data_IF_361655606486
#
_entry.id   IF_361655606486
#
_cell.length_a   1.000
_cell.length_b   1.000
_cell.length_c   1.000
_cell.angle_alpha   90.00
_cell.angle_beta   90.00
_cell.angle_gamma   90.00
#
_symmetry.space_group_name_H-M   'P 1'
#
loop_
_entity.id
_entity.type
_entity.pdbx_description
1 polymer ?
#
# COMPACT_ATOMS: atom_id res chain seq x y z
N UNK A 1 -19.10 2.25 0.69
CA UNK A 1 -19.56 1.04 -0.30
C UNK A 1 -19.16 0.80 -1.41
N UNK A 2 -17.69 1.36 -1.73
CA UNK A 2 -17.27 2.03 -2.71
C UNK A 2 -16.53 0.45 -3.77
N UNK A 3 -16.16 -0.26 -3.25
CA UNK A 3 -15.47 -1.08 -3.66
C UNK A 3 -16.40 -2.47 -4.16
N UNK A 4 -17.35 -2.65 -2.81
CA UNK A 4 -18.21 -4.02 -3.34
C UNK A 4 -19.34 -3.04 -4.49
N UNK A 5 -19.33 -1.86 -4.69
CA UNK A 5 -20.14 -1.26 -5.74
C UNK A 5 -19.63 -1.21 -6.85
N UNK A 6 -18.10 -0.99 -7.05
CA UNK A 6 -17.70 -1.70 -8.40
C UNK A 6 -17.28 -2.52 -8.95
N UNK A 7 -17.20 -3.82 -7.60
CA UNK A 7 -17.50 -5.27 -8.34
C UNK A 7 -18.22 -5.53 -8.63
N UNK A 8 -19.29 -5.14 -8.52
CA UNK A 8 -20.78 -5.72 -8.78
C UNK A 8 -21.48 -5.12 -9.69
N UNK A 9 -20.91 -3.78 -10.26
CA UNK A 9 -21.44 -2.57 -11.17
C UNK A 9 -19.99 -2.87 -12.30
N UNK A 10 -19.12 -4.15 -12.47
CA UNK A 10 -18.28 -4.14 -13.38
C UNK A 10 -17.57 -2.91 -13.49
N UNK A 11 -17.08 -2.13 -12.82
CA UNK A 11 -16.51 -0.92 -12.93
C UNK A 11 -14.93 -0.79 -12.48
N UNK A 12 -14.31 -1.90 -12.08
CA UNK A 12 -13.14 -1.62 -11.80
C UNK A 12 -12.27 -1.48 -12.40
N UNK A 13 -12.02 -1.28 -13.93
CA UNK A 13 -11.57 -1.20 -14.97
C UNK A 13 -11.40 0.52 -15.07
N UNK A 14 -11.91 1.09 -14.68
CA UNK A 14 -12.16 2.86 -14.81
C UNK A 14 -11.76 3.72 -13.16
N UNK A 15 -10.79 3.90 -13.59
CA UNK A 15 -10.09 4.53 -12.18
C UNK A 15 -10.73 6.38 -12.53
N UNK A 16 -10.74 6.36 -13.58
CA UNK A 16 -11.57 8.12 -13.85
C UNK A 16 -13.06 7.76 -13.43
N UNK A 17 -13.76 6.57 -13.63
CA UNK A 17 -15.33 7.23 -13.26
C UNK A 17 -15.30 6.97 -11.63
N UNK A 18 -14.60 6.93 -10.75
CA UNK A 18 -14.46 6.94 -9.39
C UNK A 18 -14.30 8.28 -9.23
N UNK A 19 -13.11 9.18 -9.65
CA UNK A 19 -13.00 10.00 -9.27
C UNK A 19 -14.35 11.32 -10.24
N UNK A 20 -14.72 11.39 -11.33
CA UNK A 20 -16.06 11.86 -11.86
C UNK A 20 -17.35 11.46 -10.49
N UNK A 21 -17.95 10.32 -10.45
CA UNK A 21 -18.70 9.59 -9.67
C UNK A 21 -18.45 10.87 -8.04
N UNK A 22 -16.91 10.71 -7.22
CA UNK A 22 -16.90 11.27 -6.24
C UNK A 22 -16.88 13.46 -6.19
N UNK A 23 -16.71 13.50 -7.60
CA UNK A 23 -16.47 14.94 -7.89
C UNK A 23 -18.30 15.18 -7.65
N UNK A 24 -19.28 14.47 -9.07
CA UNK A 24 -20.23 14.28 -8.99
C UNK A 24 -21.36 14.42 -7.81
N UNK A 25 -21.23 13.52 -7.04
CA UNK A 25 -22.05 13.77 -5.74
C UNK A 25 -21.75 14.42 -4.92
N UNK A 26 -21.16 15.61 -4.87
CA UNK A 26 -21.36 16.96 -3.87
C UNK A 26 -21.84 17.84 -5.13
N UNK A 27 -22.27 17.68 -6.03
CA UNK A 27 -22.06 18.89 -7.00
C UNK A 27 -23.66 19.11 -8.12
N UNK A 28 -24.26 17.80 -7.86
CA UNK A 28 -25.37 17.43 -8.95
C UNK A 28 -25.91 16.35 -8.67
N UNK A 29 -27.24 16.94 -8.08
CA UNK A 29 -28.92 16.08 -7.38
C UNK A 29 -28.84 15.08 -8.99
N UNK A 30 -28.14 14.93 -10.36
CA UNK A 30 -28.54 14.40 -10.72
C UNK A 30 -27.48 12.90 -11.18
N UNK A 31 -26.28 13.02 -10.93
CA UNK A 31 -25.45 12.08 -9.99
C UNK A 31 -25.78 11.69 -9.19
N UNK A 32 -26.09 12.18 -7.97
CA UNK A 32 -26.44 11.45 -6.65
C UNK A 32 -28.02 10.60 -6.77
N UNK A 33 -28.49 11.17 -7.80
CA UNK A 33 -30.00 10.11 -8.16
C UNK A 33 -29.46 8.95 -8.98
N UNK A 34 -28.97 9.25 -9.74
CA UNK A 34 -28.25 8.16 -10.23
C UNK A 34 -27.42 7.04 -9.50
N UNK A 35 -26.11 7.63 -8.93
CA UNK A 35 -26.13 6.89 -7.92
C UNK A 35 -26.79 5.91 -6.99
N UNK A 36 -27.83 6.72 -6.23
CA UNK A 36 -28.76 5.78 -5.43
C UNK A 36 -29.74 4.72 -6.29
N UNK A 37 -29.84 5.15 -7.68
CA UNK A 37 -30.94 3.83 -8.73
C UNK A 37 -30.06 2.64 -9.13
N UNK A 38 -28.69 2.84 -9.10
CA UNK A 38 -27.64 1.83 -9.40
C UNK A 38 -27.29 1.55 -7.95
N UNK A 39 -26.86 1.93 -6.64
CA UNK A 39 -27.15 1.07 -5.50
C UNK A 39 -28.17 0.04 -5.44
N UNK A 40 -29.29 0.69 -5.56
CA UNK A 40 -30.87 -0.33 -5.21
C UNK A 40 -30.74 -1.17 -6.45
N UNK A 41 -30.11 -1.20 -7.71
CA UNK A 41 -30.25 -2.00 -8.68
C UNK A 41 -28.90 -3.32 -8.05
N UNK A 42 -27.92 -2.88 -7.72
CA UNK A 42 -27.10 -3.78 -7.49
C UNK A 42 -27.47 -4.59 -6.00
N UNK A 43 -28.44 -3.83 -5.43
CA UNK A 43 -28.96 -4.88 -3.96
C UNK A 43 -29.95 -5.50 -4.11
N UNK A 44 -30.30 -5.65 -6.05
CA UNK A 44 -30.99 -7.07 -6.31
C UNK A 44 -30.17 -7.96 -6.71
N UNK A 45 -29.11 -8.07 -6.50
CA UNK A 45 -28.58 -9.13 -6.91
C UNK A 45 -28.05 -9.99 -4.90
N UNK A 46 -28.70 -11.14 -4.85
CA UNK A 46 -28.27 -11.59 -3.68
C UNK A 46 -26.65 -11.81 -3.25
N UNK A 47 -25.60 -11.77 -3.72
CA UNK A 47 -24.71 -12.08 -4.13
C UNK A 47 -24.10 -10.43 -3.39
N UNK A 48 -24.52 -9.58 -4.33
CA UNK A 48 -24.19 -7.86 -3.64
C UNK A 48 -24.93 -7.65 -1.94
N UNK A 49 -26.16 -8.45 -1.73
CA UNK A 49 -26.50 -8.48 -0.61
C UNK A 49 -25.79 -8.95 0.48
N UNK A 50 -25.38 -10.18 0.22
CA UNK A 50 -24.46 -10.84 1.14
C UNK A 50 -23.32 -10.17 1.20
N UNK A 51 -22.27 -10.21 0.08
CA UNK A 51 -21.15 -8.89 0.43
C UNK A 51 -21.19 -7.85 1.45
N UNK A 52 -22.21 -6.89 1.10
CA UNK A 52 -22.40 -5.67 1.83
C UNK A 52 -22.76 -5.98 3.38
N UNK A 53 -23.94 -6.98 3.71
CA UNK A 53 -24.42 -7.86 4.81
C UNK A 53 -22.56 -8.11 5.49
N UNK A 54 -22.06 -9.04 5.02
CA UNK A 54 -21.09 -9.70 5.58
C UNK A 54 -19.81 -7.99 5.96
N UNK A 55 -20.01 -7.01 5.04
CA UNK A 55 -18.53 -6.31 5.36
C UNK A 55 -19.21 -5.47 6.61
N UNK A 56 -20.60 -5.16 6.68
CA UNK A 56 -21.02 -4.78 7.85
C UNK A 56 -20.89 -5.23 9.48
N UNK A 57 -20.85 -6.51 9.07
CA UNK A 57 -20.88 -7.29 10.11
C UNK A 57 -19.25 -7.10 10.93
N UNK A 58 -18.19 -7.48 9.54
CA UNK A 58 -17.00 -7.37 9.94
C UNK A 58 -16.56 -5.68 10.31
N UNK A 59 -17.01 -3.90 10.01
CA UNK A 59 -17.00 -3.04 10.60
C UNK A 59 -17.40 -3.06 11.67
N UNK A 60 -18.55 -3.49 12.18
CA UNK A 60 -18.96 -3.33 13.29
C UNK A 60 -17.96 -4.41 14.42
N UNK A 61 -17.38 -4.98 13.65
CA UNK A 61 -16.63 -6.12 14.63
C UNK A 61 -15.01 -5.04 14.81
N UNK A 62 -14.32 -4.08 14.07
CA UNK A 62 -13.65 -3.54 14.30
C UNK A 62 -13.77 -2.36 15.50
N UNK A 63 -15.31 -1.94 15.38
CA UNK A 63 -15.73 -0.63 15.94
C UNK A 63 -15.98 -1.24 17.61
N UNK A 64 -16.20 -2.83 17.49
CA UNK A 64 -16.70 -3.10 18.68
C UNK A 64 -15.34 -3.87 19.86
N UNK A 65 -14.25 -4.39 18.25
CA UNK A 65 -12.95 -4.91 18.97
C UNK A 65 -13.67 -6.32 19.06
N UNK A 66 -14.24 -6.66 18.22
CA UNK A 66 -14.77 -8.33 18.53
C UNK A 66 -14.06 -8.94 17.77
N UNK A 67 -13.22 -9.10 18.06
CA UNK A 67 -11.62 -10.37 17.18
C UNK A 67 -12.46 -11.60 17.02
N UNK A 68 -13.63 -11.90 17.22
CA UNK A 68 -14.25 -13.39 17.52
C UNK A 68 -14.76 -13.07 15.36
N UNK A 69 -15.44 -12.51 15.27
CA UNK A 69 -15.79 -12.04 13.80
C UNK A 69 -13.98 -12.18 12.69
N UNK A 70 -13.28 -12.16 13.19
CA UNK A 70 -12.03 -12.44 12.33
C UNK A 70 -11.01 -13.50 12.16
N UNK A 71 -11.83 -14.32 13.24
CA UNK A 71 -10.96 -15.81 13.29
C UNK A 71 -11.29 -16.62 12.16
N UNK A 72 -12.55 -16.39 11.55
CA UNK A 72 -12.49 -17.39 10.10
C UNK A 72 -11.01 -16.74 9.03
N UNK A 73 -10.53 -15.02 9.03
CA UNK A 73 -10.06 -14.41 7.88
C UNK A 73 -8.19 -15.24 8.71
N UNK A 74 -8.03 -15.36 9.99
CA UNK A 74 -6.78 -15.71 10.28
C UNK A 74 -6.69 -17.03 10.47
N UNK A 75 -7.43 -17.96 10.47
CA UNK A 75 -7.15 -19.54 10.20
C UNK A 75 -7.05 -19.82 8.41
N UNK A 76 -8.01 -19.02 7.63
CA UNK A 76 -8.30 -19.63 6.50
C UNK A 76 -7.48 -18.76 5.72
N UNK A 77 -6.84 -17.94 5.60
CA UNK A 77 -5.76 -16.94 5.00
C UNK A 77 -4.67 -16.32 5.94
N UNK A 78 -3.58 -16.41 4.66
CA UNK A 78 -1.91 -15.87 5.16
C UNK A 78 -1.73 -14.83 4.39
N UNK A 79 -1.73 -13.41 4.91
CA UNK A 79 -1.52 -12.42 3.91
C UNK A 79 -0.15 -11.63 4.08
N UNK A 80 0.24 -11.46 2.87
CA UNK A 80 1.64 -11.89 2.36
C UNK A 80 1.52 -10.21 1.77
N UNK A 81 2.01 -9.19 2.32
CA UNK A 81 2.41 -7.59 2.60
C UNK A 81 3.94 -7.38 2.35
N UNK A 82 3.76 -6.75 1.35
CA UNK A 82 4.60 -6.01 0.74
C UNK A 82 4.74 -4.37 0.88
N UNK A 83 5.54 -3.78 1.83
CA UNK A 83 5.30 -2.55 2.58
C UNK A 83 6.15 -1.84 1.96
N UNK A 84 6.53 -0.39 1.53
CA UNK A 84 7.73 0.22 1.06
C UNK A 84 6.81 1.21 0.56
N UNK A 85 8.06 2.55 0.53
CA UNK A 85 7.26 3.81 -0.08
C UNK A 85 7.10 3.30 -1.63
N UNK A 86 6.60 4.29 -2.44
CA UNK A 86 6.66 4.32 -3.81
C UNK A 86 8.07 4.16 -4.47
N UNK A 87 8.14 3.05 -5.34
CA UNK A 87 9.41 2.90 -6.50
C UNK A 87 10.29 2.53 -5.58
N UNK A 88 10.12 1.48 -4.10
CA UNK A 88 11.15 0.48 -3.45
C UNK A 88 10.90 -0.70 -3.89
N UNK A 89 10.56 -1.12 -5.27
CA UNK A 89 10.56 -2.69 -5.77
C UNK A 89 9.31 -3.33 -5.41
N UNK A 90 8.21 -2.85 -4.23
CA UNK A 90 6.72 -3.49 -4.13
C UNK A 90 6.29 -3.73 -5.01
N UNK A 91 5.77 -3.12 -6.41
CA UNK A 91 5.10 -4.08 -7.69
C UNK A 91 5.94 -5.06 -8.17
N UNK A 92 7.14 -5.23 -8.15
CA UNK A 92 7.83 -6.24 -8.85
C UNK A 92 7.66 -7.47 -7.51
N UNK A 93 7.97 -7.21 -6.78
CA UNK A 93 7.74 -8.29 -5.55
C UNK A 93 6.40 -9.16 -5.41
N UNK A 94 5.38 -8.00 -5.86
CA UNK A 94 3.87 -8.37 -5.34
C UNK A 94 3.38 -9.90 -6.39
N UNK A 95 4.28 -8.57 -7.95
CA UNK A 95 4.19 -9.67 -8.96
C UNK A 95 4.80 -10.83 -8.87
N UNK A 96 6.14 -11.22 -8.40
CA UNK A 96 6.85 -12.36 -8.07
C UNK A 96 6.12 -13.01 -7.17
N UNK A 97 5.19 -12.68 -6.20
CA UNK A 97 3.98 -13.30 -5.11
C UNK A 97 3.06 -13.75 -5.97
N UNK A 98 2.67 -13.42 -6.85
CA UNK A 98 1.34 -13.56 -7.55
C UNK A 98 1.77 -14.63 -8.83
N UNK A 99 2.95 -14.82 -9.12
CA UNK A 99 3.21 -15.98 -10.17
C UNK A 99 4.01 -17.16 -9.25
N UNK A 100 4.46 -16.70 -8.35
CA UNK A 100 4.71 -17.80 -7.38
C UNK A 100 3.58 -18.91 -7.05
N UNK A 101 2.35 -18.29 -6.78
CA UNK A 101 1.19 -18.80 -5.83
C UNK A 101 0.18 -19.46 -7.06
N UNK A 102 0.59 -18.90 -8.30
CA UNK A 102 0.48 -19.33 -9.65
C UNK A 102 -1.09 -18.65 -9.72
N UNK A 103 -1.36 -17.67 -9.22
CA UNK A 103 -2.75 -16.72 -9.50
C UNK A 103 -2.68 -15.97 -10.80
N UNK A 104 -4.05 -16.22 -11.38
CA UNK A 104 -3.72 -15.28 -12.61
C UNK A 104 -4.19 -13.19 -12.04
N UNK A 105 -2.71 -12.62 -12.36
CA UNK A 105 -3.08 -11.25 -12.00
C UNK A 105 -4.08 -10.32 -12.92
N UNK A 106 -4.44 -11.29 -13.97
CA UNK A 106 -5.32 -10.39 -14.55
C UNK A 106 -7.03 -10.46 -14.12
N UNK A 107 -6.80 -11.74 -13.16
CA UNK A 107 -8.23 -12.06 -12.74
C UNK A 107 -8.96 -11.17 -11.33
N UNK A 108 -7.60 -11.02 -10.92
CA UNK A 108 -7.87 -10.18 -9.45
C UNK A 108 -7.69 -8.52 -9.72
N UNK A 109 -9.04 -7.65 -9.11
CA UNK A 109 -8.56 -6.38 -9.53
C UNK A 109 -7.49 -5.23 -9.34
N UNK A 110 -6.54 -4.87 -9.73
CA UNK A 110 -5.17 -4.10 -9.56
C UNK A 110 -5.70 -3.38 -7.78
N UNK A 111 -6.73 -3.07 -7.60
CA UNK A 111 -7.17 -1.92 -6.13
C UNK A 111 -6.78 -3.17 -5.48
N UNK A 112 -7.63 -4.38 -5.51
CA UNK A 112 -7.64 -5.66 -4.39
C UNK A 112 -5.82 -5.67 -4.26
N UNK A 113 -4.82 -6.15 -5.46
CA UNK A 113 -3.67 -6.46 -5.36
C UNK A 113 -2.18 -5.82 -5.03
N UNK A 114 -2.56 -4.43 -5.01
CA UNK A 114 -2.16 -3.30 -4.97
C UNK A 114 -2.65 -2.28 -3.82
N UNK A 115 -1.95 -1.37 -3.94
CA UNK A 115 -1.84 0.14 -2.66
C UNK A 115 -3.33 0.35 -2.70
N UNK A 116 -4.04 0.69 -4.23
CA UNK A 116 -5.57 1.55 -4.34
C UNK A 116 -6.34 0.92 -2.76
N UNK A 117 -6.34 -0.09 -2.61
CA UNK A 117 -7.27 -0.61 -1.17
C UNK A 117 -6.99 -1.84 -0.47
N UNK A 118 -6.79 -1.62 0.71
CA UNK A 118 -7.74 -0.58 1.22
C UNK A 118 -7.24 0.70 1.83
N UNK A 119 -8.06 2.05 1.52
CA UNK A 119 -7.26 3.13 1.91
C UNK A 119 -7.08 3.19 3.53
N UNK A 120 -5.97 3.35 4.15
CA UNK A 120 -5.77 3.29 5.26
C UNK A 120 -5.21 4.86 5.78
N UNK A 121 -4.93 5.21 5.32
CA UNK A 121 -4.10 6.43 5.52
C UNK A 121 -4.67 7.52 6.82
N UNK A 122 -4.02 8.23 7.68
CA UNK A 122 -4.89 9.30 8.57
C UNK A 122 -5.03 10.84 7.55
N UNK A 123 -4.43 10.76 6.42
CA UNK A 123 -4.32 12.05 6.11
C UNK A 123 -5.69 12.87 6.21
N UNK A 124 -6.40 12.06 6.13
CA UNK A 124 -8.08 13.05 6.08
C UNK A 124 -8.38 13.61 7.36
N UNK A 125 -7.05 14.10 8.95
CA UNK A 125 -7.54 14.07 9.93
C UNK A 125 -8.34 15.34 10.67
N UNK A 126 -8.48 16.19 9.40
CA UNK A 126 -9.37 17.31 9.39
C UNK A 126 -10.94 17.01 9.45
N UNK A 127 -10.80 15.67 8.95
CA UNK A 127 -12.14 14.86 9.17
C UNK A 127 -12.73 14.34 10.24
N UNK A 128 -11.76 14.35 10.89
CA UNK A 128 -11.64 13.43 12.29
C UNK A 128 -12.05 12.26 12.39
N UNK A 129 -13.18 11.68 13.24
CA UNK A 129 -13.25 10.17 13.71
C UNK A 129 -13.92 9.54 11.97
N UNK A 130 -14.36 10.66 11.23
CA UNK A 130 -14.92 10.18 9.74
C UNK A 130 -14.14 9.50 9.12
N UNK A 131 -12.68 9.87 9.07
CA UNK A 131 -11.40 9.20 8.35
C UNK A 131 -11.43 8.01 8.58
N UNK A 132 -11.39 7.87 10.15
CA UNK A 132 -11.16 6.39 10.80
C UNK A 132 -12.54 5.09 10.33
N UNK A 133 -13.57 5.90 10.29
CA UNK A 133 -14.42 4.84 9.96
C UNK A 133 -14.61 4.58 8.49
N UNK A 134 -13.67 5.51 7.79
CA UNK A 134 -13.81 5.03 6.35
C UNK A 134 -12.91 4.23 6.42
N UNK A 135 -11.69 4.38 6.93
CA UNK A 135 -10.66 3.33 6.62
C UNK A 135 -10.71 1.58 7.47
N UNK A 136 -11.56 1.74 8.64
CA UNK A 136 -12.49 1.01 9.20
C UNK A 136 -13.62 0.23 7.73
N UNK A 137 -14.39 0.91 7.11
CA UNK A 137 -14.62 0.67 6.14
C UNK A 137 -14.34 -0.38 5.31
N UNK A 138 -13.66 0.46 4.73
CA UNK A 138 -12.49 0.01 3.60
C UNK A 138 -11.96 -1.14 3.82
N UNK A 139 -11.55 -1.36 4.97
CA UNK A 139 -10.61 -2.43 5.20
C UNK A 139 -11.82 -3.91 5.29
N UNK A 140 -13.28 -3.37 5.85
CA UNK A 140 -14.23 -4.38 5.99
C UNK A 140 -14.22 -5.24 4.53
N UNK A 141 -14.27 -3.73 3.65
CA UNK A 141 -14.51 -4.70 2.42
C UNK A 141 -13.76 -5.16 1.59
N UNK A 142 -12.38 -4.75 2.03
CA UNK A 142 -10.87 -5.91 1.47
C UNK A 142 -11.00 -6.94 1.93
N UNK A 143 -11.64 -7.27 3.47
CA UNK A 143 -11.63 -8.53 3.64
C UNK A 143 -12.70 -9.49 2.89
N UNK A 144 -14.13 -8.91 2.46
CA UNK A 144 -15.20 -9.20 1.41
C UNK A 144 -14.70 -9.61 0.45
N UNK A 145 -13.75 -8.64 -0.21
CA UNK A 145 -13.23 -9.14 -1.84
C UNK A 145 -12.10 -10.05 -1.58
N UNK A 146 -11.20 -10.50 -0.85
CA UNK A 146 -10.29 -11.62 -0.05
C UNK A 146 -11.00 -12.67 -0.33
N UNK A 147 -12.42 -13.32 0.54
CA UNK A 147 -13.03 -14.16 0.64
C UNK A 147 -13.73 -14.51 -1.14
N UNK A 148 -13.98 -13.07 -1.78
CA UNK A 148 -14.59 -13.18 -3.34
C UNK A 148 -13.50 -13.77 -4.70
N UNK A 149 -12.29 -13.51 -4.20
CA UNK A 149 -11.19 -13.56 -5.06
C UNK A 149 -10.15 -14.66 -4.73
N UNK A 150 -10.20 -14.79 -3.65
CA UNK A 150 -9.35 -15.76 -2.97
C UNK A 150 -9.80 -17.15 -2.34
N UNK A 151 -11.01 -17.54 -2.38
CA UNK A 151 -11.96 -18.30 -1.77
C UNK A 151 -10.89 -19.96 -2.14
N UNK A 152 -11.19 -20.20 -3.46
CA UNK A 152 -10.63 -21.00 -4.37
C UNK A 152 -9.20 -21.47 -4.52
N UNK A 153 -8.52 -20.06 -3.54
CA UNK A 153 -6.56 -20.46 -3.80
C UNK A 153 -5.82 -21.67 -3.14
N UNK A 154 -5.57 -22.19 -3.27
CA UNK A 154 -3.87 -23.40 -3.37
C UNK A 154 -3.99 -23.32 -2.15
N UNK A 155 -4.29 -23.77 -1.60
CA UNK A 155 -3.68 -23.90 0.33
C UNK A 155 -2.07 -24.27 0.35
N UNK A 156 -0.89 -23.29 0.99
CA UNK A 156 -0.11 -23.66 1.65
C UNK A 156 0.06 -23.81 3.44
N UNK A 157 0.30 -24.77 4.21
CA UNK A 157 0.54 -25.36 5.28
C UNK A 157 -0.90 -24.85 5.59
N UNK A 158 -2.17 -25.59 5.06
CA UNK A 158 -3.33 -25.22 5.34
C UNK A 158 -3.87 -24.14 5.80
N UNK A 159 -3.19 -23.02 4.88
CA UNK A 159 -3.84 -21.55 4.57
C UNK A 159 -3.82 -21.12 3.35
N UNK A 160 -4.56 -19.76 2.69
CA UNK A 160 -4.69 -19.96 1.59
C UNK A 160 -3.71 -18.06 1.23
N UNK A 161 -2.73 -17.89 0.75
CA UNK A 161 -1.97 -16.95 0.71
C UNK A 161 -2.58 -15.81 -0.07
N UNK A 162 -2.34 -14.60 0.44
CA UNK A 162 -3.04 -13.29 0.05
C UNK A 162 -2.00 -12.39 -0.44
N UNK A 163 -1.51 -12.53 -1.52
CA UNK A 163 -0.58 -11.79 -2.16
C UNK A 163 -1.03 -10.03 -1.79
N UNK A 164 -0.58 -9.49 -1.65
CA UNK A 164 -0.72 -7.63 -0.83
C UNK A 164 0.46 -6.65 -1.23
N UNK A 165 0.18 -5.76 -2.12
CA UNK A 165 1.24 -4.12 -1.80
C UNK A 165 0.59 -3.76 -1.00
N UNK A 166 1.27 -3.08 0.32
CA UNK A 166 0.33 -2.32 1.13
C UNK A 166 1.07 -1.32 1.74
N UNK A 167 1.67 -0.22 0.91
CA UNK A 167 2.35 1.19 1.29
C UNK A 167 2.01 1.38 2.38
N UNK A 168 0.72 1.56 2.26
CA UNK A 168 -0.19 3.07 3.35
C UNK A 168 -0.27 1.61 5.01
N UNK A 169 -0.01 0.45 4.54
CA UNK A 169 0.41 0.07 6.01
C UNK A 169 1.55 0.29 7.17
N UNK A 170 2.80 1.28 6.82
CA UNK A 170 3.25 2.06 7.02
C UNK A 170 2.40 2.53 8.33
N UNK A 171 1.32 3.53 7.90
CA UNK A 171 0.43 4.63 8.47
C UNK A 171 0.03 3.97 9.65
N UNK A 172 -0.37 2.57 9.87
CA UNK A 172 -1.72 1.81 10.37
C UNK A 172 -1.14 0.42 10.53
N UNK A 173 -0.02 0.10 10.42
CA UNK A 173 1.11 -0.76 11.01
C UNK A 173 -0.11 -1.48 12.31
N UNK A 174 -0.21 -1.51 13.06
CA UNK A 174 -0.70 -2.11 14.30
C UNK A 174 -2.70 -2.48 14.45
N UNK A 175 -3.12 -1.44 13.12
CA UNK A 175 -4.25 -1.71 12.51
C UNK A 175 -4.65 -2.89 11.77
N UNK A 176 -3.41 -2.81 10.93
CA UNK A 176 -3.33 -3.75 9.75
C UNK A 176 -2.81 -5.54 10.66
N UNK A 177 -1.71 -5.52 11.55
CA UNK A 177 -1.17 -6.84 11.81
C UNK A 177 -2.54 -7.26 12.84
N UNK A 178 -3.06 -6.24 13.49
CA UNK A 178 -4.51 -6.75 14.33
C UNK A 178 -5.76 -7.30 13.28
N UNK A 179 -6.09 -6.66 12.27
CA UNK A 179 -7.05 -7.23 11.30
C UNK A 179 -6.44 -8.52 10.48
N UNK A 180 -5.24 -8.30 9.48
CA UNK A 180 -4.87 -9.87 9.04
C UNK A 180 -4.85 -11.00 9.94
N UNK A 181 -4.12 -10.63 11.42
CA UNK A 181 -4.21 -11.82 12.18
C UNK A 181 -2.64 -11.86 12.60
N UNK A 182 -1.86 -13.13 13.05
CA UNK A 182 -1.02 -13.64 13.84
C UNK A 182 -0.04 -13.94 12.58
N UNK A 183 -0.60 -14.78 11.46
CA UNK A 183 -0.09 -15.16 10.30
C UNK A 183 0.62 -14.38 9.29
N UNK A 184 -0.11 -13.38 9.47
CA UNK A 184 0.23 -12.35 8.21
C UNK A 184 1.78 -11.90 8.11
N UNK A 185 2.45 -11.75 7.29
CA UNK A 185 3.98 -11.92 6.62
C UNK A 185 4.02 -10.11 6.27
N UNK A 186 5.51 -9.34 6.21
CA UNK A 186 5.47 -7.95 5.90
C UNK A 186 6.88 -8.35 5.79
N UNK A 187 7.01 -7.92 4.08
CA UNK A 187 8.51 -8.07 3.55
C UNK A 187 8.62 -6.43 3.46
N UNK A 188 9.31 -5.54 4.06
CA UNK A 188 9.57 -4.13 4.33
C UNK A 188 10.77 -4.37 2.93
N UNK A 189 10.36 -3.00 1.87
CA UNK A 189 11.04 -2.99 0.95
C UNK A 189 11.54 -1.54 1.26
N UNK A 190 13.45 -1.15 1.22
CA UNK A 190 13.62 -0.52 1.71
C UNK A 190 14.61 0.38 0.12
N UNK A 191 14.81 1.91 -0.17
CA UNK A 191 15.52 1.95 -0.80
C UNK A 191 15.83 3.61 -0.38
N UNK A 192 17.24 3.88 -1.45
CA UNK A 192 17.75 5.61 -1.24
C UNK A 192 16.65 6.04 -1.29
N UNK A 193 16.61 7.42 -0.76
CA UNK A 193 15.49 8.72 -1.61
C UNK A 193 15.69 9.29 -2.68
N UNK A 194 17.29 9.41 -2.72
CA UNK A 194 17.42 9.95 -4.51
C UNK A 194 17.18 9.03 -5.42
N UNK A 195 17.46 7.88 -5.59
CA UNK A 195 16.65 7.22 -6.92
C UNK A 195 15.84 6.80 -6.98
N UNK A 196 14.89 6.96 -5.39
CA UNK A 196 12.93 6.43 -5.21
C UNK A 196 12.92 8.17 -5.51
N UNK A 197 13.32 8.73 -5.28
CA UNK A 197 12.19 10.10 -6.02
C UNK A 197 12.72 10.48 -7.57
N UNK A 198 13.83 10.38 -8.04
CA UNK A 198 13.97 10.50 -9.20
C UNK A 198 13.02 9.56 -10.48
N UNK A 199 12.91 8.24 -9.88
CA UNK A 199 12.42 7.13 -10.79
C UNK A 199 10.50 7.30 -10.19
N UNK A 200 10.62 7.62 -9.10
CA UNK A 200 9.15 8.52 -9.08
C UNK A 200 8.52 9.46 -10.24
N UNK A 201 9.69 10.49 -10.18
CA UNK A 201 9.40 11.54 -11.49
C UNK A 201 9.59 10.91 -12.47
N UNK A 202 10.65 10.19 -12.96
CA UNK A 202 10.59 9.61 -14.53
C UNK A 202 9.25 8.53 -15.03
N UNK A 203 9.05 7.83 -13.81
CA UNK A 203 7.63 7.91 -14.07
C UNK A 203 6.44 9.23 -14.49
N UNK A 204 6.79 10.02 -14.82
CA UNK A 204 5.37 11.15 -15.11
C UNK A 204 5.83 11.79 -16.11
N UNK A 205 7.06 11.46 -16.64
CA UNK A 205 7.36 12.10 -17.97
C UNK A 205 8.58 13.02 -17.93
N UNK A 206 9.18 12.94 -16.66
CA UNK A 206 10.60 13.31 -16.90
C UNK A 206 10.48 14.51 -15.64
N UNK A 207 11.48 15.66 -15.30
CA UNK A 207 11.63 16.67 -14.57
C UNK A 207 10.95 18.26 -14.90
N UNK A 208 10.52 18.38 -13.95
CA UNK A 208 10.11 19.90 -14.49
C UNK A 208 10.55 20.96 -14.49
N UNK A 209 10.57 21.64 -15.45
CA UNK A 209 11.32 22.68 -15.76
C UNK A 209 11.86 24.01 -14.30
N UNK A 210 10.19 23.68 -13.95
CA UNK A 210 9.90 24.39 -12.50
C UNK A 210 10.58 23.78 -11.14
N UNK A 211 11.05 22.82 -11.62
CA UNK A 211 11.70 21.79 -10.09
C UNK A 211 10.55 21.40 -9.35
N UNK A 212 9.09 21.27 -9.71
CA UNK A 212 7.89 20.71 -9.03
C UNK A 212 7.99 19.29 -9.46
N UNK A 213 7.40 18.47 -8.11
CA UNK A 213 6.99 17.36 -8.47
C UNK A 213 5.62 16.79 -9.92
N UNK A 214 6.23 16.61 -11.14
CA UNK A 214 4.71 16.34 -11.80
C UNK A 214 4.68 15.04 -11.95
N UNK A 215 4.42 14.85 -10.59
CA UNK A 215 3.54 13.15 -10.34
C UNK A 215 2.00 13.12 -10.79
N UNK A 216 1.67 12.74 -12.19
CA UNK A 216 0.36 12.15 -11.71
C UNK A 216 -0.18 12.34 -10.35
N UNK A 217 -1.23 13.00 -10.07
CA UNK A 217 -1.58 14.32 -8.34
C UNK A 217 -1.44 13.26 -7.65
N UNK A 218 -1.81 11.42 -7.59
CA UNK A 218 -1.91 10.99 -6.58
C UNK A 218 -0.35 11.18 -5.71
N UNK A 219 0.67 11.36 -6.00
CA UNK A 219 1.85 10.78 -5.20
C UNK A 219 2.74 12.33 -4.92
N UNK A 220 1.73 13.15 -5.70
CA UNK A 220 2.45 14.77 -4.95
C UNK A 220 1.07 15.02 -3.96
N UNK A 221 0.63 14.86 -4.39
CA UNK A 221 -0.66 15.03 -2.94
C UNK A 221 -0.48 13.99 -1.76
N UNK A 222 -0.22 13.00 -1.93
CA UNK A 222 0.54 11.93 -0.25
C UNK A 222 2.06 12.93 -0.38
N UNK A 223 2.69 12.83 -0.54
CA UNK A 223 3.47 13.39 -0.15
C UNK A 223 3.64 15.01 0.66
N UNK A 224 2.61 15.89 0.11
CA UNK A 224 2.36 16.69 0.89
C UNK A 224 1.32 16.52 1.76
N UNK A 225 0.56 16.25 1.56
CA UNK A 225 -0.11 15.51 2.85
C UNK A 225 0.63 14.55 4.45
N UNK A 226 1.44 14.20 3.87
CA UNK A 226 2.52 13.30 4.49
C UNK A 226 2.91 14.34 5.50
N UNK A 227 3.53 15.51 4.85
CA UNK A 227 4.58 16.93 5.15
C UNK A 227 3.87 17.38 6.62
N UNK A 228 2.77 17.38 5.77
CA UNK A 228 1.36 18.35 6.30
C UNK A 228 1.19 17.75 7.81
N UNK A 229 0.77 16.18 7.72
CA UNK A 229 0.98 15.29 9.03
C UNK A 229 1.83 14.98 9.91
N UNK A 230 3.57 14.91 9.17
CA UNK A 230 4.63 14.63 10.21
C UNK A 230 4.64 16.08 10.85
N UNK A 231 3.70 17.75 10.91
CA UNK A 231 3.83 18.81 11.34
C UNK A 231 4.73 19.80 10.65
N UNK A 232 5.05 19.45 9.18
CA UNK A 232 5.58 20.86 8.41
C UNK A 232 4.23 21.75 8.37
N UNK A 233 4.04 22.86 8.35
CA UNK A 233 3.06 23.85 8.42
C UNK A 233 2.44 23.68 6.77
N UNK A 234 1.07 24.05 6.48
CA UNK A 234 0.81 23.37 5.30
C UNK A 234 1.55 24.98 4.45
N UNK A 235 1.47 25.97 4.95
CA UNK A 235 2.00 27.21 3.84
C UNK A 235 3.28 26.81 3.34
N UNK A 236 3.83 26.28 4.47
CA UNK A 236 5.52 25.85 4.04
C UNK A 236 5.55 24.73 3.54
N UNK A 237 4.81 23.60 3.66
CA UNK A 237 4.45 22.31 2.71
C UNK A 237 4.75 22.81 1.23
N UNK A 238 3.50 23.58 1.03
CA UNK A 238 3.34 24.22 -0.46
C UNK A 238 4.92 24.83 -1.05
N UNK A 239 5.66 24.97 -0.20
CA UNK A 239 6.58 26.17 -0.55
C UNK A 239 7.84 25.12 -1.07
N UNK A 240 7.89 24.18 -0.05
CA UNK A 240 9.17 22.73 -0.11
C UNK A 240 9.46 22.61 -1.69
N UNK A 241 10.76 22.50 -1.88
CA UNK A 241 11.28 22.01 -3.58
C UNK A 241 10.51 20.29 -3.34
N UNK A 242 10.60 19.45 -3.95
CA UNK A 242 9.92 18.79 -4.87
C UNK A 242 11.30 17.42 -3.83
N UNK A 243 12.15 17.69 -3.96
CA UNK A 243 13.14 16.64 -3.64
C UNK A 243 13.06 16.89 -1.77
N UNK A 244 12.94 18.13 -1.14
CA UNK A 244 13.18 18.41 0.23
C UNK A 244 11.76 17.95 0.69
N UNK A 245 10.44 18.17 -0.70
CA UNK A 245 9.23 17.65 0.54
C UNK A 245 9.20 15.74 0.53
N UNK A 246 10.06 15.17 -0.83
CA UNK A 246 10.23 13.69 -0.92
C UNK A 246 10.89 13.11 0.36
N UNK A 247 12.11 14.00 0.36
CA UNK A 247 13.00 13.68 1.21
C UNK A 247 12.36 13.65 3.01
N UNK A 248 11.97 14.63 3.44
CA UNK A 248 10.68 14.73 4.77
C UNK A 248 9.65 13.51 4.72
N UNK A 249 8.97 13.15 3.49
CA UNK A 249 7.81 12.20 3.39
C UNK A 249 9.09 10.87 3.79
N UNK A 250 10.04 10.32 3.09
CA UNK A 250 10.70 9.48 3.13
C UNK A 250 11.24 9.15 4.40
N UNK A 251 11.65 10.41 5.20
CA UNK A 251 12.46 10.23 6.38
C UNK A 251 11.27 9.77 7.60
N UNK A 252 9.68 10.71 7.58
CA UNK A 252 8.47 9.75 8.06
C UNK A 252 8.05 8.85 7.65
N UNK A 253 7.80 8.04 6.70
CA UNK A 253 7.61 6.89 6.39
C UNK A 253 8.20 6.17 7.03
N UNK A 254 9.51 5.59 6.90
CA UNK A 254 10.53 4.73 8.00
C UNK A 254 10.62 5.22 9.39
N UNK A 255 9.74 6.35 9.78
CA UNK A 255 10.16 6.00 11.17
C UNK A 255 8.34 5.47 11.50
N UNK A 256 7.30 5.58 10.37
CA UNK A 256 5.82 5.06 10.52
C UNK A 256 6.41 3.76 10.74
N UNK A 257 7.14 2.59 9.70
CA UNK A 257 7.30 1.56 10.07
C UNK A 257 7.58 1.05 11.40
N UNK A 258 8.05 1.62 12.04
CA UNK A 258 8.55 1.40 12.95
C UNK A 258 7.44 1.96 14.18
N UNK A 259 6.81 2.83 14.50
CA UNK A 259 6.21 3.43 15.16
C UNK A 259 4.38 2.85 15.58
N UNK A 260 3.94 2.55 14.34
CA UNK A 260 2.82 2.18 13.78
C UNK A 260 2.31 0.58 14.80
N UNK A 261 3.67 0.12 15.01
CA UNK A 261 3.80 -1.80 15.49
C UNK A 261 3.74 -2.43 14.32
N UNK A 262 4.10 -2.22 12.93
CA UNK A 262 3.96 -3.33 12.42
C UNK A 262 5.16 -4.32 12.30
N UNK A 263 6.56 -3.47 13.18
CA UNK A 263 8.12 -4.03 13.16
C UNK A 263 7.41 -5.49 14.79
N UNK A 264 6.30 -5.53 15.03
CA UNK A 264 6.25 -6.42 16.31
C UNK A 264 5.55 -7.34 16.03
N UNK A 265 5.35 -7.59 14.71
CA UNK A 265 4.89 -9.18 13.80
C UNK A 265 6.62 -9.76 13.74
N UNK A 266 6.22 -10.98 13.98
CA UNK A 266 7.44 -12.40 14.06
C UNK A 266 8.17 -12.58 12.76
N UNK A 267 6.88 -12.35 11.89
CA UNK A 267 6.97 -12.61 10.34
C UNK A 267 7.26 -11.17 9.44
N UNK A 268 7.90 -10.32 10.22
CA UNK A 268 8.74 -9.37 9.10
C UNK A 268 9.82 -9.24 9.25
N UNK A 269 9.94 -8.72 7.99
CA UNK A 269 11.49 -8.87 7.38
C UNK A 269 12.18 -7.28 6.02
N UNK A 270 13.13 -7.32 6.47
CA UNK A 270 13.46 -5.80 5.53
C UNK A 270 14.31 -6.36 4.31
N UNK A 271 14.36 -6.08 3.00
CA UNK A 271 15.01 -6.25 1.94
C UNK A 271 15.50 -4.92 1.63
N UNK A 272 16.86 -4.49 1.55
CA UNK A 272 17.61 -3.28 0.38
C UNK A 272 16.76 -3.41 -1.02
N UNK A 273 16.74 -2.29 -1.56
CA UNK A 273 17.04 -2.17 -3.04
C UNK A 273 17.58 -2.60 -3.60
N UNK A 274 18.31 -3.84 -4.75
CA UNK A 274 19.24 -3.77 -5.30
C UNK A 274 18.90 -5.21 -6.19
N UNK A 275 19.18 -5.48 -7.65
CA UNK A 275 18.94 -6.65 -8.72
C UNK A 275 19.13 -7.75 -7.95
N UNK A 276 20.04 -8.19 -7.46
CA UNK A 276 20.47 -9.37 -6.80
C UNK A 276 19.57 -9.50 -5.50
N UNK A 277 19.65 -8.09 -4.90
CA UNK A 277 18.74 -8.87 -3.44
C UNK A 277 17.20 -9.09 -3.61
N UNK A 278 16.81 -8.47 -4.71
CA UNK A 278 15.40 -8.69 -4.89
C UNK A 278 15.19 -9.83 -5.69
N UNK A 279 15.76 -10.31 -6.76
CA UNK A 279 15.83 -11.42 -7.51
C UNK A 279 15.91 -12.86 -6.89
N UNK A 280 16.88 -12.33 -5.82
CA UNK A 280 16.92 -13.66 -5.01
C UNK A 280 15.74 -14.05 -3.97
N UNK A 281 15.10 -12.51 -3.74
CA UNK A 281 13.91 -12.90 -2.56
C UNK A 281 12.81 -13.54 -3.07
N UNK A 282 12.97 -13.08 -4.66
CA UNK A 282 11.62 -13.80 -5.51
C UNK A 282 11.93 -15.12 -5.56
N UNK A 283 13.43 -15.06 -6.26
CA UNK A 283 13.68 -17.18 -6.34
C UNK A 283 13.20 -17.74 -5.20
N UNK A 284 13.70 -16.98 -3.47
CA UNK A 284 13.14 -18.32 -2.52
C UNK A 284 11.47 -17.93 -2.22
N UNK A 285 10.76 -16.63 -2.93
CA UNK A 285 9.01 -17.14 -2.91
C UNK A 285 9.01 -18.15 -3.83
N UNK A 286 9.29 -17.98 -5.19
CA UNK A 286 9.03 -19.40 -5.91
C UNK A 286 9.23 -20.47 -5.11
N UNK A 287 10.14 -20.86 -4.93
CA UNK A 287 10.80 -21.91 -4.03
C UNK A 287 10.18 -22.84 -3.21
N UNK A 288 9.42 -21.79 -2.24
CA UNK A 288 8.82 -21.88 -1.19
C UNK A 288 7.50 -22.29 -0.87
N UNK A 289 6.77 -21.79 -2.43
CA UNK A 289 5.31 -22.22 -3.08
C UNK A 289 5.77 -23.06 -4.14
N UNK A 290 6.29 -23.83 -4.52
CA UNK A 290 6.62 -24.96 -4.85
C UNK A 290 6.38 -24.85 -6.74
N UNK A 291 6.62 -23.38 -7.31
CA UNK A 291 6.41 -22.56 -8.37
C UNK A 291 7.36 -23.48 -9.54
N UNK A 292 7.24 -23.75 -10.36
CA UNK A 292 7.82 -23.94 -11.84
C UNK A 292 8.26 -22.98 -12.22
N UNK A 293 7.56 -21.62 -12.09
CA UNK A 293 7.90 -20.37 -12.90
C UNK A 293 8.94 -19.66 -12.38
N UNK A 294 9.82 -19.20 -13.25
CA UNK A 294 11.17 -18.73 -13.16
C UNK A 294 10.98 -17.20 -12.64
N UNK A 295 11.46 -16.60 -11.51
CA UNK A 295 11.29 -15.38 -11.66
C UNK A 295 11.51 -14.43 -12.79
N UNK A 296 11.09 -13.20 -12.54
CA UNK A 296 11.12 -12.10 -13.92
C UNK A 296 12.58 -11.48 -13.43
N UNK A 297 13.15 -11.13 -14.46
CA UNK A 297 14.39 -10.04 -14.13
C UNK A 297 14.23 -8.56 -13.51
N UNK A 298 14.86 -8.55 -12.54
CA UNK A 298 14.78 -6.96 -11.81
C UNK A 298 15.59 -6.01 -12.58
N UNK A 299 14.77 -4.56 -13.58
CA UNK A 299 15.47 -4.03 -14.03
C UNK A 299 16.07 -2.78 -12.98
N UNK A 300 17.19 -2.73 -13.18
CA UNK A 300 17.61 -1.64 -11.96
C UNK A 300 18.67 -0.78 -13.30
N UNK A 301 18.01 0.82 -12.37
CA UNK A 301 19.02 1.61 -13.52
C UNK A 301 19.44 2.68 -12.53
N UNK A 302 21.20 2.54 -12.45
CA UNK A 302 21.69 3.46 -12.32
C UNK A 302 21.38 4.83 -12.28
N UNK A 303 21.13 5.65 -11.12
CA UNK A 303 20.86 6.76 -10.91
C UNK A 303 21.95 7.71 -9.67
N UNK A 304 22.90 7.06 -9.23
CA UNK A 304 23.88 7.79 -7.98
C UNK A 304 24.48 8.48 -8.79
N UNK A 305 24.77 9.42 -10.19
CA UNK A 305 25.63 10.23 -10.33
C UNK A 305 24.50 11.73 -10.66
N UNK A 306 23.15 10.99 -10.76
CA UNK A 306 22.11 12.18 -11.09
C UNK A 306 22.39 13.88 -10.48
N UNK A 307 22.22 13.08 -9.35
CA UNK A 307 22.09 14.67 -8.28
C UNK A 307 23.20 14.58 -7.11
N UNK A 308 24.34 14.40 -7.52
CA UNK A 308 25.32 14.54 -6.16
C UNK A 308 25.39 15.36 -4.76
N UNK A 309 24.53 16.17 -4.61
CA UNK A 309 23.86 17.82 -4.30
C UNK A 309 23.02 17.25 -3.31
N UNK A 310 21.75 16.43 -3.97
CA UNK A 310 21.04 15.35 -3.32
C UNK A 310 21.62 14.34 -2.47
N UNK A 311 22.60 13.89 -2.78
CA UNK A 311 23.08 12.55 -2.30
C UNK A 311 23.83 13.06 -1.04
N UNK A 312 24.78 13.96 -0.66
CA UNK A 312 25.10 15.15 0.00
C UNK A 312 23.96 15.44 1.16
N UNK A 313 22.67 15.72 0.82
CA UNK A 313 21.41 16.28 1.60
C UNK A 313 21.02 14.85 2.06
N UNK A 314 20.62 13.82 1.22
CA UNK A 314 20.20 12.96 1.95
C UNK A 314 20.89 11.91 2.64
N UNK A 315 22.14 11.73 2.92
CA UNK A 315 22.94 11.03 3.70
C UNK A 315 23.11 11.05 5.33
N UNK A 316 22.56 12.50 5.59
CA UNK A 316 22.31 13.07 7.17
C UNK A 316 20.78 12.07 7.57
N UNK A 317 19.98 12.14 6.40
CA UNK A 317 18.48 12.08 6.86
C UNK A 317 18.46 10.12 6.53
N UNK A 318 19.05 9.49 5.79
CA UNK A 318 19.79 7.99 6.42
C UNK A 318 20.12 7.63 7.53
N UNK A 319 21.05 8.20 7.59
CA UNK A 319 21.98 8.64 8.89
C UNK A 319 21.17 8.39 10.25
N UNK A 320 19.92 9.24 9.79
CA UNK A 320 19.05 9.54 11.29
C UNK A 320 17.81 8.71 11.24
N UNK A 321 17.54 7.87 10.37
CA UNK A 321 16.64 6.60 10.35
C UNK A 321 17.15 5.55 10.71
N UNK A 322 18.56 4.80 9.93
CA UNK A 322 19.55 4.25 10.18
C UNK A 322 19.50 4.07 12.57
N UNK A 323 19.47 5.42 12.48
CA UNK A 323 19.99 5.67 14.04
C UNK A 323 18.64 4.89 14.89
N UNK A 324 17.87 5.62 14.20
CA UNK A 324 16.25 5.59 15.03
C UNK A 324 16.16 4.14 15.10
N UNK A 325 15.76 3.15 14.00
CA UNK A 325 15.74 1.90 13.65
C UNK A 325 16.79 1.13 14.91
N UNK A 326 18.25 1.25 14.73
CA UNK A 326 19.14 0.87 15.36
C UNK A 326 18.47 0.83 17.02
N UNK A 327 18.46 2.17 17.33
CA UNK A 327 17.51 2.15 19.10
C UNK A 327 16.10 1.47 19.43
N UNK A 328 15.72 1.29 18.23
CA UNK A 328 14.49 0.42 18.49
C UNK A 328 14.83 -1.19 18.03
N UNK A 329 16.02 -1.27 18.47
CA UNK A 329 16.52 -2.68 18.03
C UNK A 329 16.28 -3.87 16.66
N UNK A 330 16.19 -2.68 15.70
CA UNK A 330 16.16 -3.44 14.20
C UNK A 330 17.17 -3.06 13.17
N UNK A 331 17.61 -4.12 13.05
CA UNK A 331 18.35 -3.50 12.02
C UNK A 331 18.33 -3.00 11.09
N UNK A 332 18.88 -2.02 10.47
CA UNK A 332 18.97 -1.07 9.12
C UNK A 332 19.37 -1.41 8.26
N UNK A 333 19.62 -1.86 7.03
CA UNK A 333 20.53 -2.17 5.48
C UNK A 333 21.07 -1.31 5.65
N UNK A 334 21.94 0.04 6.30
CA UNK A 334 22.17 1.01 5.80
C UNK A 334 23.33 1.48 4.54
N UNK A 335 24.04 0.32 4.74
CA UNK A 335 25.42 0.01 3.44
C UNK A 335 24.67 -0.40 1.83
N UNK A 336 23.77 -0.75 2.19
CA UNK A 336 23.03 -1.46 1.40
C UNK A 336 21.92 -0.48 0.50
N UNK A 337 21.22 0.31 1.59
CA UNK A 337 20.83 1.87 0.91
C UNK A 337 21.79 2.57 0.56
N UNK A 338 22.83 3.24 1.18
CA UNK A 338 23.98 3.56 0.22
C UNK A 338 24.53 3.02 -0.97
N UNK A 339 24.07 2.34 -1.32
CA UNK A 339 24.66 1.92 -2.45
C UNK A 339 24.08 3.05 -3.83
N UNK A 340 22.54 3.20 -3.62
CA UNK A 340 21.86 4.48 -3.88
C UNK A 340 21.85 3.43 -5.53
N UNK A 341 21.17 2.47 -5.88
CA UNK A 341 20.55 2.04 -7.37
C UNK A 341 19.30 3.05 -7.63
#
# INVERSE_FOLDING_TARGET
MDFLYRHFQGGFADQRWHDQLTEGLTQDDSVQRTAVEQAENMMRDPRAQKAVLRSYELLSAFLTGNSEQLKPFHYRYNFICVVGAPRHGGSYLTKQLFAALGYDAARVPNAIAHDGFPDATPFDFDQGYSAYTRMMHNMAEYLVMVEIYFANGRAFDSMIPVPKKATKAAYQGGFFDRVLGPNAEYIITLRHPVPACISTYEKSGGLPADGRLAVRGNIETWVRRDNIYSGVPENKAAQLGYFDAYLNYWEHYHYNLLLTGLRLNPKWRVVAYGKERLEKLAAGLHERFGSAAQPDDFKVFDQRARHPDWMKQAEPVVRRVSDVWRQAGVNFPFDEIMEAW
#
